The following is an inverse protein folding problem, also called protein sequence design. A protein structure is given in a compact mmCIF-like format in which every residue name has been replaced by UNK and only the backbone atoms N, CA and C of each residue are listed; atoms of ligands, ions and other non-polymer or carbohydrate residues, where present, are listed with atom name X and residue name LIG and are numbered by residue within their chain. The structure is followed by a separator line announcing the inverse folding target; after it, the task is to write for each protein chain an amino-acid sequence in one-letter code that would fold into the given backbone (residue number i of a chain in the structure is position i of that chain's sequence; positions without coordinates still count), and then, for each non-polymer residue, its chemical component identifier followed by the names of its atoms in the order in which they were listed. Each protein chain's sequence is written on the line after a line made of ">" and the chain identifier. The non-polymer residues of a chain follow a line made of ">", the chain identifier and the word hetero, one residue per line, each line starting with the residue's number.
data_IF_797366696793
#
_entry.id   IF_797366696793
#
_cell.length_a   1.000
_cell.length_b   1.000
_cell.length_c   1.000
_cell.angle_alpha   90.00
_cell.angle_beta   90.00
_cell.angle_gamma   90.00
#
_symmetry.space_group_name_H-M   'P 1'
#
loop_
_entity.id
_entity.type
_entity.pdbx_description
1 polymer ?
#
# COMPACT_ATOMS: atom_id res chain seq x y z
N UNK A 1 4.80 5.30 -5.98
CA UNK A 1 3.08 5.81 -5.68
C UNK A 1 3.00 6.68 -4.72
N UNK A 2 2.09 7.64 -4.10
CA UNK A 2 2.32 8.47 -3.10
C UNK A 2 2.89 10.01 -3.48
N UNK A 3 3.86 10.22 -3.01
CA UNK A 3 4.64 11.05 -3.18
C UNK A 3 5.93 11.30 -4.01
N UNK A 4 6.05 9.92 -4.64
CA UNK A 4 7.22 9.45 -5.72
C UNK A 4 9.29 9.65 -5.29
N UNK A 5 9.10 10.09 -4.04
CA UNK A 5 10.67 9.80 -3.62
C UNK A 5 11.00 8.29 -3.06
N UNK A 6 12.33 8.23 -3.20
CA UNK A 6 12.58 6.84 -2.50
C UNK A 6 12.82 6.69 -0.73
N UNK A 7 12.67 5.68 -0.73
CA UNK A 7 12.68 5.30 1.04
C UNK A 7 13.37 4.18 1.44
N UNK A 8 13.44 3.93 2.57
CA UNK A 8 13.91 2.24 3.51
C UNK A 8 12.53 1.59 3.50
N UNK A 9 12.87 0.33 3.01
CA UNK A 9 11.95 -1.16 2.94
C UNK A 9 10.97 -0.44 3.58
N UNK A 10 11.42 -0.25 5.06
CA UNK A 10 10.67 -0.44 6.05
C UNK A 10 9.03 0.50 6.48
N UNK A 11 9.85 1.58 5.77
CA UNK A 11 8.61 2.76 5.31
C UNK A 11 7.91 2.30 4.03
N UNK A 12 7.73 1.55 3.65
CA UNK A 12 7.18 1.26 2.17
C UNK A 12 5.96 0.24 2.01
N UNK A 13 4.84 0.66 2.11
CA UNK A 13 3.93 -0.57 1.62
C UNK A 13 3.48 -1.10 0.69
N UNK A 14 3.44 -2.08 0.22
CA UNK A 14 3.63 -2.75 -1.11
C UNK A 14 2.37 -2.85 -1.01
N UNK A 15 1.28 -2.45 -2.28
CA UNK A 15 0.21 -1.83 -3.02
C UNK A 15 0.14 -3.18 -4.15
N UNK A 16 -0.64 -3.99 -4.44
CA UNK A 16 -0.74 -5.11 -5.42
C UNK A 16 -2.52 -4.83 -6.06
N UNK A 17 -1.55 -4.98 -7.48
CA UNK A 17 -3.14 -5.35 -8.64
C UNK A 17 -3.36 -6.88 -8.55
N UNK A 18 -4.47 -7.47 -8.15
CA UNK A 18 -5.05 -9.14 -8.13
C UNK A 18 -5.29 -8.97 -9.51
N UNK A 19 -5.63 -10.10 -10.26
CA UNK A 19 -5.94 -10.53 -11.69
C UNK A 19 -7.47 -10.09 -11.88
N UNK A 20 -8.46 -10.54 -11.06
CA UNK A 20 -9.62 -9.31 -11.07
C UNK A 20 -9.92 -8.13 -11.39
N UNK A 21 -8.43 -7.47 -10.85
CA UNK A 21 -8.27 -5.74 -10.97
C UNK A 21 -8.97 -5.10 -9.88
N UNK A 22 -8.69 -6.34 -8.76
CA UNK A 22 -9.02 -5.90 -7.05
C UNK A 22 -7.33 -5.03 -6.48
N UNK A 23 -7.62 -3.68 -5.87
CA UNK A 23 -6.13 -3.42 -5.16
C UNK A 23 -6.41 -3.81 -3.80
N UNK A 24 -5.22 -4.35 -3.21
CA UNK A 24 -4.61 -4.43 -1.38
C UNK A 24 -3.93 -4.43 -1.18
N UNK A 25 -3.53 -4.58 -0.03
CA UNK A 25 -2.16 -4.20 0.68
C UNK A 25 -1.76 -5.49 0.96
N UNK A 26 -0.56 -5.69 0.20
CA UNK A 26 0.20 -7.31 0.78
C UNK A 26 1.74 -6.37 1.38
N UNK A 27 1.42 -6.60 2.97
CA UNK A 27 2.59 -6.35 3.86
C UNK A 27 3.69 -7.90 3.67
N UNK A 28 2.94 -8.99 3.85
CA UNK A 28 3.72 -10.08 3.76
C UNK A 28 4.48 -10.48 2.47
N UNK A 29 4.77 -9.69 1.57
CA UNK A 29 5.04 -10.15 -0.09
C UNK A 29 4.87 -11.38 -0.27
N UNK A 30 3.66 -11.70 -0.33
CA UNK A 30 2.84 -13.00 -0.63
C UNK A 30 2.05 -13.34 -1.96
N UNK A 31 1.59 -11.57 -2.29
CA UNK A 31 0.78 -11.51 -3.50
C UNK A 31 1.64 -11.48 -4.91
N UNK A 32 0.54 -12.18 -5.58
CA UNK A 32 1.23 -12.55 -7.18
C UNK A 32 0.33 -11.44 -7.35
N UNK A 33 1.07 -10.71 -8.94
CA UNK A 33 1.11 -9.72 -9.85
C UNK A 33 2.16 -8.53 -9.71
N UNK A 34 1.63 -7.53 -10.72
CA UNK A 34 2.30 -6.35 -10.55
C UNK A 34 2.05 -5.12 -9.22
N UNK A 35 3.47 -5.24 -8.04
CA UNK A 35 3.21 -4.37 -7.12
C UNK A 35 3.71 -2.93 -7.46
N UNK A 36 3.31 -1.89 -6.28
CA UNK A 36 3.23 -0.24 -6.28
C UNK A 36 3.77 -0.26 -5.26
N UNK A 37 5.48 0.76 -4.82
CA UNK A 37 5.46 0.54 -3.21
C UNK A 37 4.77 2.51 -3.22
N UNK A 38 4.51 2.86 -2.03
CA UNK A 38 4.19 3.58 -1.42
C UNK A 38 4.59 3.95 0.09
N UNK A 39 4.65 5.43 0.73
CA UNK A 39 5.64 5.38 1.99
C UNK A 39 3.83 5.12 3.06
N UNK A 40 4.32 4.74 4.32
CA UNK A 40 3.05 4.29 5.30
C UNK A 40 2.48 5.49 5.61
N UNK A 41 2.90 6.43 5.35
CA UNK A 41 2.07 7.99 5.82
C UNK A 41 0.69 7.96 4.90
N UNK A 42 0.08 8.67 5.83
CA UNK A 42 -1.05 8.82 5.70
C UNK A 42 -1.68 9.87 4.02
N UNK A 43 -0.59 10.76 4.54
CA UNK A 43 -0.60 11.39 3.31
C UNK A 43 -0.05 10.82 1.90
N UNK A 44 0.84 10.17 1.69
CA UNK A 44 0.92 8.95 0.83
C UNK A 44 -0.15 8.32 0.58
N UNK A 45 -0.52 7.41 1.52
CA UNK A 45 -1.82 6.23 1.10
C UNK A 45 -3.24 7.15 0.49
N UNK A 46 -3.78 8.49 1.21
CA UNK A 46 -4.08 9.02 0.35
C UNK A 46 -4.07 9.34 -0.82
N UNK A 47 -3.05 9.97 -1.50
CA UNK A 47 -2.11 9.72 -2.83
C UNK A 47 -2.92 8.88 -3.64
N UNK A 48 -1.93 7.81 -2.83
CA UNK A 48 -2.17 6.55 -3.46
C UNK A 48 -3.19 5.88 -3.69
N UNK A 49 -4.56 6.11 -3.09
CA UNK A 49 -5.90 5.40 -3.26
C UNK A 49 -6.67 6.45 -4.39
N UNK A 50 -5.81 7.27 -4.97
CA UNK A 50 -7.18 8.24 -5.85
C UNK A 50 -6.11 7.09 -7.38
N UNK A 51 -7.81 7.64 -8.18
CA UNK A 51 -7.88 6.56 -9.64
C UNK A 51 -6.18 6.86 -10.58
N UNK A 52 -6.35 8.01 -10.26
CA UNK A 52 -4.72 8.36 -11.07
C UNK A 52 -3.26 7.59 -10.82
N UNK A 53 -3.10 7.26 -9.49
CA UNK A 53 -2.32 6.75 -8.62
C UNK A 53 -2.32 5.20 -9.14
N UNK A 54 -3.76 4.70 -8.98
CA UNK A 54 -3.62 3.50 -9.39
C UNK A 54 -3.91 3.23 -10.79
N UNK A 55 -4.49 4.04 -11.63
CA UNK A 55 -4.30 3.91 -13.10
C UNK A 55 -2.75 3.33 -14.04
N UNK A 56 -1.94 4.56 -12.94
CA UNK A 56 -0.53 4.62 -13.25
C UNK A 56 0.19 3.57 -13.03
N UNK A 57 -0.06 3.34 -11.93
CA UNK A 57 0.73 2.03 -11.14
C UNK A 57 0.31 0.65 -11.88
N UNK A 58 -0.90 0.50 -12.10
CA UNK A 58 -1.41 -0.69 -12.79
C UNK A 58 -1.65 -0.67 -14.00
N UNK A 59 -1.49 0.55 -14.58
CA UNK A 59 -1.42 0.09 -16.14
C UNK A 59 -2.90 0.43 -16.71
N UNK A 60 -3.79 0.58 -15.66
CA UNK A 60 -5.56 0.73 -15.88
C UNK A 60 -6.56 -0.44 -15.46
N UNK A 61 -5.37 -1.62 -15.06
CA UNK A 61 -5.96 -2.76 -14.80
C UNK A 61 -6.52 -2.49 -13.41
N UNK A 62 -6.44 -1.55 -12.23
CA UNK A 62 -6.66 -1.83 -11.41
C UNK A 62 -8.41 -1.10 -11.40
N UNK A 63 -9.39 -1.59 -10.78
CA UNK A 63 -10.59 -1.36 -10.20
C UNK A 63 -10.50 -0.42 -9.28
N UNK A 64 -11.98 0.74 -9.47
CA UNK A 64 -12.01 1.53 -8.40
C UNK A 64 -12.69 0.94 -7.28
N UNK A 65 -11.61 0.68 -6.19
CA UNK A 65 -12.16 0.29 -4.69
C UNK A 65 -13.43 1.25 -4.27
N UNK A 66 -14.02 0.99 -3.07
CA UNK A 66 -14.98 1.46 -2.34
C UNK A 66 -13.89 3.03 -1.90
N UNK A 67 -14.96 3.98 -1.73
CA UNK A 67 -14.38 5.32 -1.12
C UNK A 67 -13.71 5.02 -0.39
N UNK A 68 -12.45 5.29 0.36
CA UNK A 68 -11.73 4.90 1.44
C UNK A 68 -10.79 3.82 2.22
N UNK A 69 -11.24 2.81 1.54
CA UNK A 69 -11.28 1.41 1.51
C UNK A 69 -9.60 0.98 1.48
N UNK A 70 -9.60 1.28 0.35
CA UNK A 70 -7.35 0.80 0.26
C UNK A 70 -6.69 1.53 1.42
N UNK A 71 -7.46 3.04 1.32
CA UNK A 71 -6.72 3.62 2.84
C UNK A 71 -6.92 3.39 4.36
N UNK A 72 -7.98 2.65 4.54
CA UNK A 72 -8.34 2.04 6.02
C UNK A 72 -7.62 0.43 5.82
N UNK A 73 -7.13 0.36 4.81
CA UNK A 73 -6.62 -1.17 4.93
C UNK A 73 -5.27 -0.83 4.93
N UNK A 74 -5.03 0.31 4.68
CA UNK A 74 -2.91 0.63 4.22
C UNK A 74 -2.49 1.26 5.68
N UNK A 75 -3.99 1.98 6.72
CA UNK A 75 -3.55 2.44 7.68
C UNK A 75 -3.68 1.01 8.75
N UNK A 76 -4.82 0.36 8.51
CA UNK A 76 -4.72 -0.47 9.28
C UNK A 76 -3.51 -1.65 9.43
N UNK A 77 -2.57 -2.23 7.83
CA UNK A 77 -1.70 -2.74 7.97
C UNK A 77 -0.67 -2.37 8.71
N UNK A 78 -0.30 -0.76 8.39
CA UNK A 78 0.75 0.22 8.95
C UNK A 78 0.96 -0.34 10.33
N UNK A 79 -0.18 0.48 10.96
CA UNK A 79 -0.56 0.53 12.59
C UNK A 79 0.37 -1.44 13.36
N UNK A 80 -0.25 -2.56 12.72
CA UNK A 80 0.54 -3.74 12.84
C UNK A 80 1.77 -4.00 12.51
N UNK A 81 2.85 -2.93 11.80
CA UNK A 81 3.90 -3.26 11.72
C UNK A 81 4.62 -2.41 12.36
N UNK A 82 4.31 -1.78 12.73
CA UNK A 82 4.49 -0.68 14.09
C UNK A 82 4.66 -1.57 15.73
N UNK A 83 2.98 -1.93 15.45
CA UNK A 83 3.16 -2.69 16.92
C UNK A 83 3.96 -3.89 17.00
N UNK A 84 4.27 -4.78 15.85
CA UNK A 84 5.25 -5.69 15.80
C UNK A 84 6.96 -5.41 15.65
N UNK A 85 6.93 -4.17 15.45
CA UNK A 85 8.38 -3.04 15.54
C UNK A 85 8.37 -3.21 16.71
N UNK A 86 8.07 -2.16 18.01
CA UNK A 86 7.47 -2.20 19.02
C UNK A 86 8.17 -3.33 19.85
N UNK A 87 7.13 -4.54 19.61
CA UNK A 87 7.43 -5.65 20.42
C UNK A 87 8.75 -6.49 20.45
N UNK A 88 9.36 -5.93 19.20
CA UNK A 88 10.78 -6.26 19.18
C UNK A 88 11.72 -6.15 19.62
N UNK A 89 12.01 -4.66 20.14
CA UNK A 89 12.87 -3.63 20.71
C UNK A 89 13.49 -3.93 21.58
N UNK A 90 12.81 -4.99 22.93
CA UNK A 90 13.19 -5.39 24.05
C UNK A 90 13.72 -6.80 24.03
N UNK A 91 15.45 -6.74 23.86
CA UNK A 91 16.08 -7.92 23.87
C UNK A 91 17.78 -7.55 24.46
#
# INVERSE_FOLDING_TARGET
>A
MGCGSRGPKEELLRIVCGPEGDVHVDALMRAQGRGAYVHRTKECLEKAQGPRALGRAFRGRARRPAEGALLDEALAVAGRLEDEEAGRGGG
#
